data_IF_190176258302
#
_entry.id   IF_190176258302
#
_cell.length_a   1.000
_cell.length_b   1.000
_cell.length_c   1.000
_cell.angle_alpha   90.00
_cell.angle_beta   90.00
_cell.angle_gamma   90.00
#
_symmetry.space_group_name_H-M   'P 1'
#
loop_
_entity.id
_entity.type
_entity.pdbx_description
1 polymer ?
#
# COMPACT_ATOMS: atom_id res chain seq x y z
N UNK A 1 -1.97 4.11 -1.59
CA UNK A 1 -1.28 3.55 -0.40
C UNK A 1 0.45 4.61 -0.61
N UNK A 2 1.05 4.38 0.07
CA UNK A 2 2.79 4.91 0.27
C UNK A 2 3.12 4.52 1.60
N UNK A 3 4.44 3.91 1.23
CA UNK A 3 5.07 3.69 2.76
C UNK A 3 6.17 4.81 3.13
N UNK A 4 5.94 6.27 2.34
CA UNK A 4 6.63 7.09 2.69
C UNK A 4 5.64 8.16 3.03
N UNK A 5 5.59 8.88 4.11
CA UNK A 5 4.61 10.27 4.91
C UNK A 5 4.73 11.30 3.28
N UNK A 6 6.24 11.83 3.30
CA UNK A 6 6.55 12.75 2.08
C UNK A 6 6.47 12.55 0.77
N UNK A 7 5.95 11.77 0.36
CA UNK A 7 6.06 11.12 -1.15
C UNK A 7 5.06 12.08 -2.09
N UNK A 8 5.67 12.72 -3.16
CA UNK A 8 5.14 13.94 -3.91
C UNK A 8 3.64 13.52 -4.53
N UNK A 9 3.41 12.28 -4.62
CA UNK A 9 2.76 11.51 -4.56
C UNK A 9 1.51 11.50 -4.35
N UNK A 10 1.20 11.38 -3.09
CA UNK A 10 0.51 11.80 -1.82
C UNK A 10 -0.36 13.07 -2.62
N UNK A 11 0.39 14.22 -2.53
CA UNK A 11 0.46 15.13 -2.48
C UNK A 11 -0.83 15.35 -3.89
N UNK A 12 0.05 14.77 -5.00
CA UNK A 12 -0.77 14.85 -6.10
C UNK A 12 -2.22 14.31 -6.33
N UNK A 13 -2.37 12.90 -5.49
CA UNK A 13 -3.64 12.00 -5.05
C UNK A 13 -4.56 13.02 -4.58
N UNK A 14 -4.43 13.42 -3.37
CA UNK A 14 -4.57 14.56 -2.59
C UNK A 14 -6.08 15.82 -3.22
N UNK A 15 -4.86 16.50 -3.89
CA UNK A 15 -5.39 17.36 -5.01
C UNK A 15 -6.02 16.94 -6.54
N UNK A 16 -6.06 15.51 -6.70
CA UNK A 16 -7.11 14.72 -7.38
C UNK A 16 -8.55 14.27 -7.35
N UNK A 17 -8.86 14.37 -5.22
CA UNK A 17 -9.71 14.01 -4.52
C UNK A 17 -9.74 12.66 -4.33
N UNK A 18 -8.17 11.91 -4.50
CA UNK A 18 -8.31 10.60 -3.96
C UNK A 18 -7.80 10.43 -2.71
N UNK A 19 -7.84 9.42 -1.80
CA UNK A 19 -7.69 9.13 -0.34
C UNK A 19 -6.66 8.67 -0.21
N UNK A 20 -5.93 9.32 0.96
CA UNK A 20 -4.32 8.34 1.09
C UNK A 20 -4.08 8.04 1.99
N UNK A 21 -3.35 6.67 2.02
CA UNK A 21 -2.59 6.46 3.23
C UNK A 21 -1.64 5.91 3.25
N UNK A 22 -0.82 5.55 4.39
CA UNK A 22 0.50 5.86 4.69
C UNK A 22 0.87 4.58 5.60
N UNK A 23 1.07 3.56 5.08
CA UNK A 23 1.50 2.51 5.49
C UNK A 23 3.25 2.39 6.06
N UNK A 24 4.11 2.64 7.24
CA UNK A 24 5.53 3.01 7.32
C UNK A 24 6.10 1.55 7.00
N UNK A 25 7.14 1.41 6.24
CA UNK A 25 7.72 -0.19 6.35
C UNK A 25 9.19 0.00 7.23
N UNK A 26 9.44 1.36 7.07
CA UNK A 26 11.34 1.44 7.68
C UNK A 26 11.15 0.54 9.02
N UNK A 27 12.52 -0.10 9.57
CA UNK A 27 12.35 -0.72 10.90
C UNK A 27 11.21 -1.51 11.01
N UNK A 28 10.23 -2.01 10.63
CA UNK A 28 9.04 -2.99 10.77
C UNK A 28 9.17 -4.49 10.53
N UNK A 29 8.54 -4.99 11.06
CA UNK A 29 8.73 -6.51 10.59
C UNK A 29 7.71 -6.38 9.61
N UNK A 30 8.15 -7.99 8.74
CA UNK A 30 6.93 -7.96 7.75
C UNK A 30 5.56 -8.24 7.87
N UNK A 31 5.23 -9.04 9.18
CA UNK A 31 4.08 -9.16 9.05
C UNK A 31 3.25 -8.24 10.20
N UNK A 32 4.02 -7.38 10.90
CA UNK A 32 3.11 -6.11 11.00
C UNK A 32 2.81 -4.86 9.83
N UNK A 33 3.55 -4.61 9.01
CA UNK A 33 3.46 -4.19 7.61
C UNK A 33 2.37 -4.79 7.01
N UNK A 34 2.55 -6.43 6.87
CA UNK A 34 1.54 -7.28 5.97
C UNK A 34 0.15 -7.00 6.29
N UNK A 35 0.38 -7.01 7.69
CA UNK A 35 -1.58 -6.61 8.68
C UNK A 35 -2.12 -5.05 8.12
N UNK A 36 -0.93 -4.36 8.83
CA UNK A 36 -1.84 -2.91 7.95
C UNK A 36 -1.68 -2.50 6.88
N UNK A 37 -0.88 -3.18 5.83
CA UNK A 37 -1.05 -3.21 4.39
C UNK A 37 -2.77 -3.32 4.07
N UNK A 38 -3.00 -4.83 4.92
CA UNK A 38 -4.56 -5.24 4.56
C UNK A 38 -5.53 -5.00 4.76
N UNK A 39 -5.24 -4.32 6.15
CA UNK A 39 -6.17 -3.97 6.77
C UNK A 39 -6.86 -2.85 5.78
N UNK A 40 -5.51 -1.58 5.55
CA UNK A 40 -6.17 -0.37 4.54
C UNK A 40 -6.48 -0.86 3.63
N UNK A 41 -6.29 -1.92 3.10
CA UNK A 41 -6.83 -2.25 1.68
C UNK A 41 -8.16 -2.78 1.57
N UNK A 42 -8.60 -3.60 2.79
CA UNK A 42 -9.92 -4.01 3.25
C UNK A 42 -11.16 -3.13 3.26
N UNK A 43 -10.59 -1.81 4.32
CA UNK A 43 -11.26 -1.07 4.60
C UNK A 43 -11.57 -0.40 3.35
N UNK A 44 -10.84 -0.02 2.18
CA UNK A 44 -10.94 1.03 1.10
C UNK A 44 -11.49 -0.28 0.00
N UNK A 45 -11.80 -1.39 0.11
CA UNK A 45 -12.76 -2.53 -0.61
C UNK A 45 -11.62 -2.80 -2.19
N UNK A 46 -10.29 -2.46 -1.96
CA UNK A 46 -9.04 -2.79 -3.22
C UNK A 46 -9.33 -4.08 -3.38
N UNK A 47 -9.74 -3.83 -4.64
CA UNK A 47 -9.68 -5.09 -5.52
C UNK A 47 -8.68 -5.23 -6.50
N UNK A 48 -7.95 -4.41 -7.06
CA UNK A 48 -6.51 -4.81 -7.80
C UNK A 48 -5.34 -3.19 -6.87
N UNK A 49 -4.00 -3.95 -7.24
CA UNK A 49 -3.05 -3.55 -6.62
C UNK A 49 -2.34 -2.79 -7.81
N UNK A 50 -1.58 -1.06 -8.28
CA UNK A 50 -0.81 -1.17 -8.92
C UNK A 50 0.68 -0.56 -8.25
N UNK A 51 1.48 -1.33 -8.44
CA UNK A 51 2.72 -1.24 -7.74
C UNK A 51 3.65 0.42 -8.37
N UNK A 52 3.26 1.34 -9.00
CA UNK A 52 3.40 2.28 -9.63
C UNK A 52 5.02 3.16 -9.00
N UNK A 53 5.78 2.76 -8.94
CA UNK A 53 7.03 3.29 -8.65
C UNK A 53 6.86 2.52 -7.02
N UNK A 54 6.89 1.45 -7.11
CA UNK A 54 6.98 0.97 -5.43
C UNK A 54 8.16 0.39 -5.67
N UNK A 55 9.08 0.84 -4.14
CA UNK A 55 10.83 0.32 -4.29
C UNK A 55 10.69 -0.59 -3.03
N UNK A 56 9.99 -1.55 -2.50
CA UNK A 56 9.73 -2.17 -1.30
C UNK A 56 9.20 -3.78 -1.71
N UNK A 57 9.91 -4.74 -1.32
CA UNK A 57 9.14 -5.93 -1.28
C UNK A 57 7.81 -6.16 -0.60
N UNK A 58 6.63 -6.38 -1.45
CA UNK A 58 5.22 -6.62 -1.20
C UNK A 58 5.38 -7.75 -0.10
N UNK A 59 4.61 -7.83 1.09
CA UNK A 59 5.20 -8.80 2.42
C UNK A 59 3.75 -9.83 1.45
N UNK A 60 4.72 -11.65 1.83
CA UNK A 60 4.12 -12.47 1.19
C UNK A 60 2.36 -12.58 1.63
N UNK A 61 2.15 -12.01 2.67
CA UNK A 61 0.49 -12.67 3.15
C UNK A 61 -0.37 -11.13 2.00
N UNK A 62 0.16 -10.50 1.94
CA UNK A 62 -0.62 -9.53 1.02
C UNK A 62 -0.40 -9.99 -0.82
N UNK A 63 0.26 -10.80 -1.13
CA UNK A 63 0.62 -11.39 -2.41
C UNK A 63 -0.30 -12.24 -2.18
N UNK A 64 -0.42 -13.33 -1.39
CA UNK A 64 -1.42 -14.15 -1.24
C UNK A 64 -2.73 -13.88 -1.23
N UNK A 65 -3.24 -12.84 -0.53
CA UNK A 65 -4.95 -12.08 -0.51
C UNK A 65 -5.23 -11.79 -1.87
N UNK A 66 -3.70 -11.11 -2.66
CA UNK A 66 -4.53 -11.11 -4.43
C UNK A 66 -4.07 -11.55 -5.44
N UNK A 67 -3.58 -12.96 -5.18
CA UNK A 67 -3.69 -13.41 -6.88
C UNK A 67 -4.67 -13.39 -7.65
N UNK A 68 -4.71 -13.49 -9.19
CA UNK A 68 -3.76 -12.34 -9.64
C UNK A 68 -4.27 -11.19 -10.26
N UNK A 69 -4.43 -9.99 -9.04
CA UNK A 69 -4.60 -9.07 -8.79
C UNK A 69 -3.25 -7.56 -8.68
N UNK A 70 -2.45 -7.80 -9.01
CA UNK A 70 -0.60 -6.82 -8.31
C UNK A 70 -0.16 -6.77 -9.82
N UNK A 71 0.21 -5.83 -9.99
CA UNK A 71 0.88 -5.05 -11.67
C UNK A 71 1.40 -4.33 -11.46
#
# INVERSE_FOLDING_TARGET
VSNRDGAGVLGRARAAGMTTEVVKTDGRLAPDVARDTLDVLAEHGVDLILLAGYLRLVPEAVVARYPPRIL
#
